data_IF_875592648056
#
_entry.id   IF_875592648056
#
_cell.length_a   1.000
_cell.length_b   1.000
_cell.length_c   1.000
_cell.angle_alpha   90.00
_cell.angle_beta   90.00
_cell.angle_gamma   90.00
#
_symmetry.space_group_name_H-M   'P 1'
#
loop_
_entity.id
_entity.type
_entity.pdbx_description
1 polymer ?
#
# COMPACT_ATOMS: atom_id res chain seq x y z
N UNK A 1 21.89 2.23 -14.05
CA UNK A 1 21.19 2.70 -13.01
C UNK A 1 20.57 1.89 -12.09
N UNK A 2 20.64 2.28 -10.58
CA UNK A 2 20.18 1.38 -9.54
C UNK A 2 18.42 1.64 -9.29
N UNK A 3 17.88 0.39 -9.15
CA UNK A 3 16.87 0.11 -8.37
C UNK A 3 16.56 -0.04 -6.96
N UNK A 4 15.73 0.01 -6.35
CA UNK A 4 15.67 -0.28 -4.83
C UNK A 4 13.88 -0.64 -4.31
N UNK A 5 14.04 -1.78 -3.91
CA UNK A 5 12.89 -1.99 -3.24
C UNK A 5 12.97 -2.80 -1.91
N UNK A 6 11.84 -2.63 -1.18
CA UNK A 6 11.56 -2.50 0.59
C UNK A 6 10.68 -3.83 1.07
N UNK A 7 11.25 -4.51 1.12
CA UNK A 7 10.54 -6.07 1.88
C UNK A 7 11.18 -7.25 2.10
N UNK A 8 10.54 -8.19 2.53
CA UNK A 8 11.29 -9.62 2.79
C UNK A 8 10.39 -10.80 2.22
N UNK A 9 10.68 -11.34 1.28
CA UNK A 9 9.74 -12.44 0.87
C UNK A 9 8.57 -12.25 0.33
N UNK A 10 8.04 -10.95 -0.35
CA UNK A 10 6.88 -10.13 -0.18
C UNK A 10 6.46 -10.32 -1.88
N UNK A 11 5.37 -10.28 -2.57
CA UNK A 11 4.75 -10.13 -3.74
C UNK A 11 5.49 -9.59 -4.29
N UNK A 12 5.99 -7.90 -3.94
CA UNK A 12 6.15 -6.62 -4.66
C UNK A 12 7.95 -6.96 -4.91
N UNK A 13 8.41 -7.89 -4.00
CA UNK A 13 9.99 -8.30 -4.16
C UNK A 13 10.25 -9.03 -5.25
N UNK A 14 9.18 -9.89 -5.25
CA UNK A 14 9.53 -10.89 -6.39
C UNK A 14 9.28 -9.83 -7.91
N UNK A 15 8.17 -9.31 -7.92
CA UNK A 15 7.98 -8.33 -9.16
C UNK A 15 9.08 -7.19 -9.15
N UNK A 16 9.59 -6.78 -8.45
CA UNK A 16 10.52 -5.58 -8.46
C UNK A 16 11.77 -6.23 -8.75
N UNK A 17 12.36 -7.42 -8.65
CA UNK A 17 13.25 -7.90 -9.06
C UNK A 17 13.31 -8.53 -10.62
N UNK A 18 12.04 -8.99 -10.95
CA UNK A 18 11.69 -9.38 -12.11
C UNK A 18 11.77 -8.34 -13.13
N UNK A 19 10.94 -7.35 -13.10
CA UNK A 19 11.38 -5.65 -13.65
C UNK A 19 12.68 -5.48 -13.50
N UNK A 20 13.42 -5.42 -12.73
CA UNK A 20 15.23 -4.99 -12.40
C UNK A 20 15.62 -5.43 -13.59
N UNK A 21 15.28 -7.44 -13.71
CA UNK A 21 16.53 -8.23 -14.56
C UNK A 21 15.61 -7.92 -16.06
N UNK A 22 14.88 -7.82 -16.34
CA UNK A 22 14.09 -7.02 -17.74
C UNK A 22 14.58 -6.03 -18.19
N UNK A 23 14.68 -4.95 -17.51
CA UNK A 23 15.56 -3.80 -17.24
C UNK A 23 16.85 -3.78 -17.22
N UNK A 24 17.70 -4.67 -16.96
CA UNK A 24 19.05 -4.85 -16.54
C UNK A 24 19.48 -3.60 -16.10
N UNK A 25 18.96 -3.55 -14.56
CA UNK A 25 19.58 -2.94 -13.44
C UNK A 25 20.21 -3.14 -12.58
N UNK A 26 20.98 -2.46 -11.67
CA UNK A 26 21.38 -2.86 -10.38
C UNK A 26 20.63 -2.65 -9.24
N UNK A 27 20.07 -3.72 -9.37
CA UNK A 27 19.05 -3.80 -8.02
C UNK A 27 19.31 -4.27 -6.49
N UNK A 28 18.67 -3.59 -5.78
CA UNK A 28 18.74 -3.82 -4.33
C UNK A 28 17.39 -4.11 -3.53
N UNK A 29 17.67 -4.91 -3.01
CA UNK A 29 16.41 -5.54 -1.96
C UNK A 29 17.30 -5.32 -0.84
N UNK A 30 16.01 -4.46 -0.13
CA UNK A 30 16.28 -4.40 0.78
C UNK A 30 15.10 -4.78 2.57
N UNK A 31 16.30 -5.83 2.95
CA UNK A 31 15.37 -5.98 4.04
C UNK A 31 15.13 -5.77 4.93
N UNK A 32 14.09 -4.92 5.64
CA UNK A 32 13.61 -4.70 6.20
C UNK A 32 12.62 -5.35 7.52
N UNK A 33 13.68 -6.17 8.74
CA UNK A 33 13.29 -7.35 9.03
C UNK A 33 12.16 -7.09 10.02
N UNK A 34 11.16 -7.39 10.40
CA UNK A 34 10.10 -7.40 11.16
C UNK A 34 10.14 -9.06 11.73
N UNK A 35 11.39 -9.26 12.23
CA UNK A 35 11.57 -10.74 12.63
C UNK A 35 11.23 -10.53 14.07
N UNK A 36 9.90 -11.39 14.36
CA UNK A 36 9.06 -11.32 15.53
C UNK A 36 10.38 -12.36 16.05
N UNK A 37 10.47 -12.26 17.62
CA UNK A 37 11.76 -12.43 18.41
C UNK A 37 10.61 -13.95 19.04
N UNK A 38 10.43 -15.17 18.64
CA UNK A 38 10.53 -16.21 19.27
C UNK A 38 12.50 -16.59 19.76
N UNK A 39 12.16 -16.24 20.85
CA UNK A 39 13.39 -16.37 21.77
C UNK A 39 14.22 -18.02 21.70
N UNK A 40 15.20 -17.38 20.92
CA UNK A 40 16.25 -18.55 20.66
C UNK A 40 17.36 -18.82 19.73
N UNK A 41 17.72 -17.85 18.43
CA UNK A 41 18.50 -18.50 17.93
C UNK A 41 19.57 -17.13 17.57
N UNK A 42 20.57 -17.54 17.44
CA UNK A 42 22.14 -16.71 17.79
C UNK A 42 22.42 -16.85 16.01
N UNK A 43 23.08 -15.61 16.46
CA UNK A 43 23.71 -14.93 14.48
C UNK A 43 23.40 -14.66 13.24
N UNK A 44 23.51 -13.32 13.55
CA UNK A 44 23.87 -12.17 12.11
C UNK A 44 22.16 -12.16 11.58
N UNK A 45 21.40 -12.03 12.54
CA UNK A 45 19.85 -11.51 11.98
C UNK A 45 18.92 -10.66 12.47
N UNK A 46 19.02 -9.33 11.78
CA UNK A 46 18.29 -8.02 11.59
C UNK A 46 16.74 -8.51 12.53
N UNK A 47 16.39 -8.01 13.75
CA UNK A 47 15.23 -8.26 14.46
C UNK A 47 14.37 -7.17 14.27
N UNK A 48 12.93 -7.64 14.66
CA UNK A 48 11.72 -6.33 14.75
C UNK A 48 11.71 -5.23 15.30
N UNK A 49 12.42 -5.16 16.37
CA UNK A 49 13.74 -3.35 16.74
C UNK A 49 13.63 -2.74 16.19
N UNK A 50 14.09 -2.93 14.31
CA UNK A 50 14.86 -1.88 13.48
C UNK A 50 13.71 -1.07 13.73
N UNK A 51 12.41 -1.59 12.59
CA UNK A 51 11.07 -0.93 12.08
C UNK A 51 10.64 0.01 13.36
N UNK A 52 9.87 -0.83 14.81
CA UNK A 52 9.75 0.02 15.67
C UNK A 52 10.83 0.57 16.30
N UNK A 53 11.66 0.78 16.80
CA UNK A 53 12.13 1.63 17.34
C UNK A 53 13.43 2.90 16.45
N UNK A 54 11.99 2.39 14.76
CA UNK A 54 12.46 3.68 13.91
C UNK A 54 11.62 4.34 14.16
N UNK A 55 9.82 4.14 14.84
CA UNK A 55 8.74 4.96 14.45
C UNK A 55 9.21 6.40 15.02
N UNK A 56 9.88 6.39 16.17
CA UNK A 56 9.72 7.71 17.06
C UNK A 56 10.52 9.04 15.77
N UNK A 57 11.87 8.23 15.47
CA UNK A 57 12.48 9.07 14.43
C UNK A 57 11.51 8.89 12.81
N UNK A 58 11.02 8.08 12.74
CA UNK A 58 10.54 8.33 11.22
C UNK A 58 8.64 9.51 11.63
N UNK A 59 8.08 9.39 13.15
CA UNK A 59 6.83 10.61 13.22
C UNK A 59 7.92 11.86 13.23
N UNK A 60 8.87 11.88 13.97
CA UNK A 60 9.58 13.40 14.12
C UNK A 60 9.67 14.26 12.94
N UNK A 61 10.59 12.88 11.81
CA UNK A 61 10.54 13.61 10.02
C UNK A 61 9.20 13.36 9.57
N UNK A 62 8.23 12.80 10.00
CA UNK A 62 6.87 12.86 8.62
C UNK A 62 6.15 13.62 9.19
N UNK A 63 5.88 14.40 10.40
CA UNK A 63 5.38 15.33 11.72
C UNK A 63 3.75 14.86 11.22
N UNK A 64 3.55 13.62 11.34
CA UNK A 64 2.44 13.07 11.77
C UNK A 64 2.09 12.28 12.08
N UNK A 65 0.50 11.72 12.58
CA UNK A 65 0.09 10.47 13.32
C UNK A 65 -1.08 10.08 12.81
N UNK A 66 -1.23 10.02 11.55
CA UNK A 66 -2.03 9.30 10.87
C UNK A 66 -1.40 8.04 10.44
N UNK A 67 -2.51 6.88 9.65
CA UNK A 67 -2.17 5.81 8.67
C UNK A 67 -0.34 5.95 7.74
N UNK A 68 0.09 6.89 7.06
CA UNK A 68 0.97 8.00 6.65
C UNK A 68 2.00 7.27 7.26
N UNK A 69 1.92 6.88 8.87
CA UNK A 69 3.28 6.67 9.68
C UNK A 69 3.64 5.04 9.35
N UNK A 70 2.51 4.18 8.94
CA UNK A 70 3.01 2.99 8.01
C UNK A 70 3.45 2.37 7.56
N UNK A 71 3.65 2.92 6.06
CA UNK A 71 3.92 3.56 4.92
C UNK A 71 5.48 4.09 4.97
N UNK A 72 5.35 5.44 6.06
CA UNK A 72 6.41 6.15 5.93
C UNK A 72 7.61 5.44 6.28
N UNK A 73 7.41 4.23 7.31
CA UNK A 73 8.61 3.51 8.13
C UNK A 73 9.56 2.96 7.43
N UNK A 74 9.08 2.06 6.15
CA UNK A 74 10.10 1.55 4.97
C UNK A 74 10.72 2.37 3.99
N UNK A 75 9.93 3.58 3.89
CA UNK A 75 10.70 4.49 3.27
C UNK A 75 11.66 4.56 3.48
N UNK A 76 11.80 5.53 4.73
CA UNK A 76 12.85 5.77 5.88
C UNK A 76 13.84 5.25 5.80
N UNK A 77 13.52 3.82 6.27
CA UNK A 77 14.83 2.71 6.23
C UNK A 77 15.61 3.00 5.07
N UNK A 78 14.96 2.87 3.84
CA UNK A 78 15.34 2.76 2.71
C UNK A 78 16.01 4.36 2.17
N UNK A 79 15.29 5.44 2.46
CA UNK A 79 16.36 6.33 2.27
C UNK A 79 17.86 6.61 2.75
N UNK A 80 18.14 6.02 4.20
CA UNK A 80 19.13 5.50 5.10
C UNK A 80 20.50 4.70 3.91
N UNK A 81 19.43 3.81 3.65
CA UNK A 81 20.83 2.61 2.66
C UNK A 81 20.77 3.12 1.25
N UNK A 82 19.56 3.74 0.59
CA UNK A 82 20.06 4.89 -0.87
C UNK A 82 21.13 5.65 -0.42
N UNK A 83 21.13 6.36 0.46
CA UNK A 83 22.14 7.83 1.20
C UNK A 83 23.43 6.70 1.05
N UNK A 84 24.15 5.80 2.16
CA UNK A 84 25.05 4.71 2.18
C UNK A 84 25.45 4.10 0.67
N UNK A 85 24.79 4.24 -0.29
CA UNK A 85 25.74 3.40 -1.42
C UNK A 85 25.74 5.10 -2.34
N UNK A 86 25.96 5.92 -1.93
CA UNK A 86 25.96 7.61 -2.53
C UNK A 86 24.88 7.81 -3.32
N UNK A 87 24.03 7.31 -3.71
CA UNK A 87 22.68 7.99 -4.28
C UNK A 87 22.29 9.16 -3.49
N UNK A 88 21.96 9.95 -4.16
CA UNK A 88 21.35 11.36 -3.81
C UNK A 88 19.80 11.59 -4.46
N UNK A 89 19.49 11.38 -5.45
CA UNK A 89 18.25 11.25 -6.00
C UNK A 89 17.58 9.90 -6.28
N UNK A 90 16.19 9.53 -6.19
CA UNK A 90 15.48 8.87 -6.78
C UNK A 90 14.16 9.36 -7.84
N UNK A 91 13.61 8.45 -8.19
CA UNK A 91 12.48 8.52 -9.18
C UNK A 91 11.37 7.95 -8.23
N UNK A 92 10.10 8.35 -7.89
CA UNK A 92 8.91 7.26 -7.45
C UNK A 92 7.79 7.57 -8.56
N UNK A 93 6.71 6.60 -8.34
CA UNK A 93 5.97 6.71 -8.72
C UNK A 93 4.59 7.11 -8.27
N UNK A 94 4.61 7.91 -7.18
CA UNK A 94 3.76 8.74 -6.41
C UNK A 94 2.47 9.03 -7.54
N UNK A 95 1.55 9.60 -6.54
CA UNK A 95 0.03 10.34 -8.02
C UNK A 95 0.00 9.58 -9.23
N UNK A 96 0.26 8.50 -9.47
CA UNK A 96 0.15 7.60 -10.27
C UNK A 96 -1.84 6.87 -9.95
N UNK A 97 -1.74 6.67 -8.87
CA UNK A 97 -3.36 5.85 -8.39
C UNK A 97 -3.69 7.20 -8.23
N UNK A 98 -3.67 8.49 -7.46
CA UNK A 98 -4.56 9.56 -7.63
C UNK A 98 -5.31 10.33 -8.81
N UNK A 99 -4.17 10.52 -9.62
CA UNK A 99 -4.37 10.81 -11.48
C UNK A 99 -5.37 9.84 -12.01
N UNK A 100 -4.95 8.67 -12.22
CA UNK A 100 -5.54 7.06 -12.69
C UNK A 100 -6.96 6.64 -12.13
N UNK A 101 -6.90 6.86 -10.65
CA UNK A 101 -7.78 6.42 -10.19
C UNK A 101 -7.58 4.60 -9.39
N UNK A 102 -6.26 4.78 -9.18
CA UNK A 102 -5.62 3.18 -8.90
C UNK A 102 -5.95 2.24 -7.40
N UNK A 103 -6.97 3.00 -7.14
CA UNK A 103 -6.98 2.45 -5.96
C UNK A 103 -8.31 1.31 -6.01
N UNK A 104 -8.30 0.52 -5.25
CA UNK A 104 -9.48 -0.69 -5.89
C UNK A 104 -10.74 -0.16 -5.34
N UNK A 105 -11.05 0.95 -4.12
CA UNK A 105 -12.39 1.31 -4.20
C UNK A 105 -13.30 2.22 -5.75
N UNK A 106 -12.28 2.53 -6.30
CA UNK A 106 -12.70 3.54 -7.46
C UNK A 106 -13.59 2.64 -8.67
N UNK A 107 -13.37 0.82 -8.34
CA UNK A 107 -14.29 0.11 -9.26
C UNK A 107 -15.53 0.24 -8.82
N UNK A 108 -15.92 0.98 -7.61
CA UNK A 108 -17.04 1.15 -6.78
C UNK A 108 -17.92 2.90 -7.45
N UNK A 109 -16.75 3.33 -8.20
CA UNK A 109 -17.24 4.84 -8.35
C UNK A 109 -18.49 4.54 -9.16
N UNK A 110 -19.74 5.44 -9.03
CA UNK A 110 -20.51 5.29 -9.88
C UNK A 110 -20.80 5.69 -11.19
N UNK A 111 -20.11 6.32 -11.57
CA UNK A 111 -19.93 7.18 -13.08
C UNK A 111 -18.54 7.89 -12.76
N UNK A 112 -18.20 8.31 -14.71
CA UNK A 112 -17.28 8.73 -14.72
C UNK A 112 -17.29 10.46 -14.15
N UNK A 113 -18.38 11.41 -13.83
CA UNK A 113 -18.21 12.50 -13.29
C UNK A 113 -17.83 12.01 -11.53
N UNK A 114 -18.54 11.55 -10.96
CA UNK A 114 -17.72 11.17 -9.53
C UNK A 114 -16.31 10.59 -9.28
N UNK A 115 -15.91 9.78 -10.57
CA UNK A 115 -14.82 9.12 -10.36
C UNK A 115 -13.91 10.25 -11.03
N UNK A 116 -13.90 11.07 -11.78
CA UNK A 116 -13.13 12.06 -12.02
C UNK A 116 -13.30 13.48 -10.53
N UNK A 117 -13.84 13.27 -10.23
CA UNK A 117 -14.33 15.00 -8.78
C UNK A 117 -13.16 13.91 -8.16
N UNK A 118 -13.67 12.84 -7.67
CA UNK A 118 -12.83 12.10 -6.83
C UNK A 118 -11.32 11.91 -7.19
N UNK A 119 -10.68 11.68 -7.96
CA UNK A 119 -8.90 11.83 -8.34
C UNK A 119 -8.75 13.73 -8.49
N UNK A 120 -9.76 14.55 -8.59
CA UNK A 120 -9.54 16.20 -8.38
C UNK A 120 -8.96 16.18 -6.90
N UNK A 121 -10.08 15.80 -6.20
CA UNK A 121 -9.84 15.59 -4.67
C UNK A 121 -8.44 15.20 -3.99
N UNK A 122 -8.02 13.83 -4.57
CA UNK A 122 -7.08 13.00 -4.33
C UNK A 122 -5.66 14.10 -4.32
N UNK A 123 -5.25 14.60 -6.16
CA UNK A 123 -4.73 15.13 -6.21
C UNK A 123 -4.58 16.71 -4.98
N UNK A 124 -5.49 17.39 -5.07
CA UNK A 124 -5.31 18.45 -4.05
C UNK A 124 -4.91 17.86 -2.86
N UNK A 125 -4.79 16.51 -2.49
CA UNK A 125 -5.20 16.25 -1.04
C UNK A 125 -3.60 15.74 -0.89
N UNK A 126 -2.80 15.57 -1.82
CA UNK A 126 -1.18 14.57 -1.81
C UNK A 126 -0.68 15.44 -0.83
N UNK A 127 -0.76 16.55 -0.88
CA UNK A 127 0.24 17.16 -0.32
C UNK A 127 0.32 16.94 1.70
N UNK A 128 -0.98 16.44 2.36
CA UNK A 128 -1.45 15.89 3.27
C UNK A 128 -1.18 14.55 3.53
N UNK A 129 -0.84 13.38 2.41
CA UNK A 129 -0.44 12.11 2.42
C UNK A 129 0.82 11.79 1.69
N UNK A 130 0.73 11.19 0.25
CA UNK A 130 1.92 10.20 -0.11
C UNK A 130 2.62 11.53 -0.79
N UNK A 131 2.48 12.90 -0.77
CA UNK A 131 3.73 13.93 -1.41
C UNK A 131 4.63 14.01 0.16
N UNK A 132 3.75 14.47 1.28
CA UNK A 132 4.46 14.39 2.76
C UNK A 132 5.46 13.31 3.21
N UNK A 133 4.66 12.07 2.88
CA UNK A 133 5.43 10.66 2.94
C UNK A 133 6.75 10.49 1.91
N UNK A 134 6.57 10.64 0.74
CA UNK A 134 7.25 10.72 -0.25
C UNK A 134 8.91 11.74 -0.11
N UNK A 135 7.98 12.70 0.60
CA UNK A 135 9.34 13.99 0.57
C UNK A 135 10.34 14.08 1.97
N UNK A 136 9.32 13.78 3.20
CA UNK A 136 10.13 13.79 4.41
C UNK A 136 11.01 12.61 4.78
N UNK A 137 10.24 11.59 4.26
CA UNK A 137 11.11 10.18 4.62
C UNK A 137 12.15 9.84 3.66
N UNK A 138 12.13 10.53 2.51
CA UNK A 138 13.52 10.47 1.64
C UNK A 138 14.54 11.39 2.06
N UNK A 139 13.78 13.04 2.69
CA UNK A 139 14.48 13.83 3.13
C UNK A 139 15.45 13.57 4.35
N UNK A 140 14.94 12.87 5.05
CA UNK A 140 15.41 12.25 6.24
C UNK A 140 16.50 11.16 6.25
N UNK A 141 16.93 11.15 4.57
CA UNK A 141 18.19 10.30 4.90
C UNK A 141 19.04 10.73 3.83
N UNK A 142 18.88 12.29 3.44
CA UNK A 142 19.51 13.21 2.83
C UNK A 142 19.26 12.23 1.28
N UNK A 143 18.03 11.95 0.55
CA UNK A 143 17.69 11.66 -0.93
C UNK A 143 16.66 12.89 -1.29
N UNK A 144 16.63 13.26 -2.31
CA UNK A 144 15.45 13.89 -3.24
C UNK A 144 14.63 12.72 -3.95
N UNK A 145 13.53 13.01 -3.64
CA UNK A 145 12.41 12.07 -4.29
C UNK A 145 11.82 12.86 -5.27
N UNK A 146 11.81 12.30 -6.72
CA UNK A 146 11.18 12.93 -7.74
C UNK A 146 9.82 11.99 -8.28
N UNK A 147 9.13 12.74 -8.80
CA UNK A 147 7.47 11.81 -8.27
C UNK A 147 7.21 12.44 -9.96
N UNK A 148 7.60 11.81 -11.23
CA UNK A 148 7.00 12.30 -12.65
C UNK A 148 5.86 12.59 -12.96
N UNK A 149 4.91 11.47 -11.94
CA UNK A 149 3.57 11.35 -12.73
C UNK A 149 2.72 13.20 -12.08
N UNK A 150 3.75 13.73 -11.29
CA UNK A 150 3.11 14.94 -10.62
C UNK A 150 3.81 16.48 -11.28
N UNK A 151 4.49 16.04 -12.42
CA UNK A 151 5.00 17.05 -13.53
C UNK A 151 3.36 17.79 -13.85
N UNK A 152 3.52 19.36 -13.76
CA UNK A 152 2.49 19.52 -14.19
C UNK A 152 1.46 19.81 -15.67
N UNK A 153 2.45 19.12 -16.38
CA UNK A 153 2.20 19.40 -18.16
C UNK A 153 1.83 17.68 -18.20
N UNK A 154 2.36 16.78 -17.60
CA UNK A 154 1.53 15.45 -17.57
C UNK A 154 0.42 15.52 -16.77
N UNK A 155 0.43 16.13 -15.62
CA UNK A 155 -0.96 16.24 -14.81
C UNK A 155 -1.97 17.23 -15.62
N UNK A 156 -1.99 17.71 -17.04
CA UNK A 156 -2.70 19.01 -17.42
C UNK A 156 -3.12 17.63 -18.59
N UNK A 157 -2.39 17.24 -19.32
CA UNK A 157 -1.99 15.98 -20.41
C UNK A 157 -3.01 15.04 -19.78
N UNK A 158 -2.90 14.13 -18.48
CA UNK A 158 -3.11 13.22 -18.29
C UNK A 158 -5.25 13.06 -17.01
N UNK A 159 -5.40 15.01 -16.98
CA UNK A 159 -6.26 14.88 -16.61
C UNK A 159 -7.23 15.55 -17.33
N UNK A 160 -7.13 15.71 -18.63
CA UNK A 160 -7.61 15.83 -20.07
C UNK A 160 -8.53 15.15 -20.42
N UNK A 161 -7.84 14.15 -20.46
CA UNK A 161 -8.42 12.45 -20.36
C UNK A 161 -9.68 12.52 -20.55
N UNK A 162 -10.94 12.07 -21.10
CA UNK A 162 -12.39 11.57 -20.39
C UNK A 162 -12.40 10.82 -19.54
N UNK A 163 -12.55 10.66 -18.35
CA UNK A 163 -12.55 9.96 -17.38
C UNK A 163 -13.07 8.70 -17.49
N UNK A 164 -14.05 8.27 -18.34
CA UNK A 164 -14.30 7.05 -19.17
C UNK A 164 -13.22 5.83 -19.70
N UNK A 165 -12.15 6.67 -19.73
CA UNK A 165 -10.88 5.92 -20.49
C UNK A 165 -10.15 5.47 -18.40
N UNK A 166 -10.62 5.65 -18.06
CA UNK A 166 -10.03 5.71 -16.31
C UNK A 166 -10.76 4.84 -15.75
N UNK A 167 -12.21 4.88 -15.61
CA UNK A 167 -13.16 4.10 -15.21
C UNK A 167 -12.56 2.43 -15.23
N UNK A 168 -12.40 1.84 -14.23
CA UNK A 168 -12.36 0.03 -14.39
C UNK A 168 -14.11 -0.28 -14.46
N UNK A 169 -14.07 -1.17 -16.12
CA UNK A 169 -14.69 -1.83 -16.36
C UNK A 169 -14.78 -3.46 -16.81
N UNK A 170 -14.68 -4.05 -15.97
CA UNK A 170 -14.41 -5.42 -16.24
C UNK A 170 -14.68 -5.98 -16.67
N UNK A 171 -16.30 -5.75 -17.41
CA UNK A 171 -16.82 -6.15 -18.71
C UNK A 171 -16.23 -5.45 -19.99
N UNK A 172 -15.54 -4.73 -19.89
CA UNK A 172 -14.78 -4.20 -21.44
C UNK A 172 -13.06 -4.96 -21.06
N UNK A 173 -12.73 -6.04 -20.13
CA UNK A 173 -11.52 -5.77 -19.96
C UNK A 173 -10.86 -4.97 -19.21
N UNK A 174 -11.19 -4.21 -18.88
CA UNK A 174 -10.39 -2.62 -18.31
C UNK A 174 -10.18 -2.88 -16.63
N UNK A 175 -8.89 -3.19 -16.41
CA UNK A 175 -8.84 -2.96 -14.67
C UNK A 175 -8.50 -1.70 -14.48
N UNK A 176 -7.90 -1.27 -12.92
CA UNK A 176 -7.10 0.02 -13.08
C UNK A 176 -6.56 0.59 -13.34
N UNK A 177 -6.32 1.64 -13.95
CA UNK A 177 -5.39 2.49 -14.55
C UNK A 177 -4.80 2.05 -15.98
N UNK A 178 -6.01 1.51 -16.35
CA UNK A 178 -6.12 0.44 -18.23
C UNK A 178 -5.73 1.86 -18.75
N UNK A 179 -5.88 2.65 -19.18
CA UNK A 179 -5.40 3.91 -20.40
C UNK A 179 -3.64 3.65 -19.94
N UNK A 180 -3.43 3.97 -18.98
CA UNK A 180 -2.14 3.96 -18.22
C UNK A 180 -1.41 2.48 -19.00
N UNK A 181 -2.02 1.80 -18.55
CA UNK A 181 -1.33 0.23 -18.90
C UNK A 181 -1.46 -0.01 -20.59
N UNK A 182 -2.56 1.03 -20.84
CA UNK A 182 -2.11 0.64 -22.35
C UNK A 182 -1.10 1.38 -23.75
N UNK A 183 -0.86 3.11 -22.68
CA UNK A 183 -0.10 3.54 -23.31
C UNK A 183 1.46 3.17 -22.84
N UNK A 184 1.60 2.30 -22.44
CA UNK A 184 3.07 1.40 -22.26
C UNK A 184 2.77 0.17 -22.60
N UNK A 185 1.84 -0.04 -23.55
CA UNK A 185 1.67 -1.55 -24.39
C UNK A 185 1.94 -1.63 -25.46
N UNK A 186 3.47 -1.23 -25.20
CA UNK A 186 4.16 -1.51 -27.18
C UNK A 186 4.59 -3.17 -27.37
N UNK A 187 4.10 -3.77 -28.23
CA UNK A 187 4.22 -5.38 -28.46
C UNK A 187 5.68 -5.11 -29.28
N UNK A 188 6.37 -3.53 -29.96
CA UNK A 188 7.71 -3.99 -31.10
C UNK A 188 8.66 -3.73 -29.80
N UNK A 189 8.31 -2.68 -28.93
CA UNK A 189 9.48 -2.40 -27.76
C UNK A 189 8.57 -2.39 -26.63
N UNK A 190 8.63 -3.41 -25.88
CA UNK A 190 7.51 -3.11 -24.67
C UNK A 190 8.67 -2.87 -23.23
N UNK A 191 8.21 -1.80 -23.14
CA UNK A 191 8.98 -1.64 -21.65
C UNK A 191 8.83 -2.49 -20.69
N UNK A 192 7.58 -3.64 -20.02
CA UNK A 192 7.45 -4.03 -19.25
C UNK A 192 6.87 -5.65 -19.69
N UNK A 193 7.27 -6.37 -18.94
CA UNK A 193 6.82 -7.75 -18.96
C UNK A 193 4.92 -7.90 -18.94
N UNK A 194 4.35 -8.41 -19.59
CA UNK A 194 3.03 -8.28 -20.19
C UNK A 194 2.31 -8.26 -18.66
N UNK A 195 2.83 -9.26 -18.32
CA UNK A 195 1.95 -10.00 -16.60
C UNK A 195 2.08 -8.62 -15.49
N UNK A 196 3.52 -8.41 -15.99
CA UNK A 196 3.73 -7.19 -14.89
C UNK A 196 2.51 -5.72 -15.16
N UNK A 197 2.98 -5.69 -16.63
CA UNK A 197 2.23 -4.39 -16.88
C UNK A 197 0.58 -4.71 -16.77
N UNK A 198 0.30 -6.11 -16.71
CA UNK A 198 -1.38 -6.00 -16.59
C UNK A 198 -1.42 -6.55 -14.94
N UNK A 199 -0.63 -6.66 -13.93
CA UNK A 199 -0.60 -6.94 -12.61
C UNK A 199 -1.41 -6.30 -11.91
N UNK A 200 -2.39 -6.91 -11.43
CA UNK A 200 -3.40 -5.89 -10.02
C UNK A 200 -2.21 -4.93 -9.36
N UNK A 201 -3.75 -4.07 -8.78
CA UNK A 201 -2.53 -3.07 -7.69
C UNK A 201 -2.50 -3.62 -6.65
N UNK A 202 -1.57 -4.02 -6.06
CA UNK A 202 -1.14 -4.10 -4.76
C UNK A 202 -0.86 -2.34 -3.65
N UNK A 203 -1.23 -2.51 -2.37
CA UNK A 203 -0.77 -1.60 -1.92
C UNK A 203 0.79 -1.66 -0.95
N UNK A 204 1.02 -0.45 -0.59
CA UNK A 204 2.58 -0.51 -0.49
C UNK A 204 3.00 -0.66 0.66
N UNK A 205 2.25 -0.30 1.45
CA UNK A 205 2.42 -1.13 2.99
C UNK A 205 2.32 -2.44 3.27
N UNK A 206 1.00 -3.33 2.22
CA UNK A 206 0.85 -4.54 2.27
C UNK A 206 2.21 -5.76 1.58
N UNK A 207 2.88 -4.61 0.05
CA UNK A 207 3.99 -4.70 -0.38
C UNK A 207 5.51 -4.99 0.51
N UNK A 208 5.83 -4.41 1.83
CA UNK A 208 6.48 -4.40 2.69
C UNK A 208 6.27 -5.95 3.38
N UNK A 209 5.45 -6.62 3.46
CA UNK A 209 4.87 -7.85 4.07
C UNK A 209 4.33 -7.73 5.45
N UNK A 210 2.82 -8.48 5.03
CA UNK A 210 1.96 -8.63 6.27
C UNK A 210 2.30 -8.73 7.80
N UNK A 211 3.24 -9.14 7.88
CA UNK A 211 4.60 -8.90 9.95
C UNK A 211 4.20 -8.27 10.24
N UNK A 212 4.54 -6.68 9.28
CA UNK A 212 4.35 -5.32 9.56
C UNK A 212 3.74 -4.75 10.13
N UNK A 213 2.26 -4.60 9.65
CA UNK A 213 1.12 -4.42 10.21
C UNK A 213 1.01 -4.83 11.63
N UNK A 214 1.10 -6.13 11.85
CA UNK A 214 0.75 -6.77 13.01
C UNK A 214 1.71 -7.43 13.35
N UNK A 215 3.06 -6.80 13.63
CA UNK A 215 3.93 -6.08 14.03
C UNK A 215 3.78 -4.67 15.17
N UNK A 216 2.99 -3.87 14.00
CA UNK A 216 2.94 -2.36 14.76
C UNK A 216 1.26 -2.68 15.72
N UNK A 217 0.70 -2.98 15.34
CA UNK A 217 -0.69 -3.27 15.96
C UNK A 217 -0.46 -4.19 17.46
N UNK A 218 0.55 -5.25 17.75
CA UNK A 218 1.08 -5.94 18.64
C UNK A 218 1.95 -5.02 19.32
N UNK A 219 2.77 -4.07 18.68
CA UNK A 219 3.65 -3.15 19.69
C UNK A 219 2.95 -2.58 20.51
N UNK A 220 1.61 -1.54 19.82
CA UNK A 220 0.79 -0.68 20.13
C UNK A 220 -0.17 -1.27 21.24
N UNK A 221 -0.46 -2.54 21.46
CA UNK A 221 -1.52 -3.07 22.35
C UNK A 221 -0.36 -3.31 23.23
N UNK A 222 0.66 -3.44 23.42
CA UNK A 222 1.66 -3.51 24.75
C UNK A 222 2.04 -1.97 25.23
N UNK A 223 1.82 -1.14 24.57
CA UNK A 223 2.37 0.55 25.26
C UNK A 223 0.91 0.91 25.31
N UNK A 224 -0.45 0.93 24.70
CA UNK A 224 -1.72 1.35 25.25
C UNK A 224 -2.76 0.51 25.86
N UNK A 225 -3.00 0.95 26.99
CA UNK A 225 -4.54 0.10 27.83
C UNK A 225 -5.49 0.44 27.48
N UNK A 226 -6.59 -0.55 27.08
CA UNK A 226 -7.96 -0.37 27.16
C UNK A 226 -8.54 1.37 27.18
N UNK A 227 -7.89 1.48 28.99
CA UNK A 227 -8.36 2.69 29.78
C UNK A 227 -7.97 3.56 29.38
N UNK A 228 -6.93 3.90 28.55
CA UNK A 228 -5.94 4.83 27.56
C UNK A 228 -6.53 5.50 26.65
N UNK A 229 -7.71 4.42 25.91
CA UNK A 229 -8.27 4.14 24.47
C UNK A 229 -9.94 4.88 25.09
N UNK A 230 -10.14 4.58 26.09
CA UNK A 230 -11.37 4.49 26.86
C UNK A 230 -11.62 6.44 26.68
N UNK A 231 -10.28 6.68 27.57
CA UNK A 231 -10.30 7.78 27.84
C UNK A 231 -9.48 9.14 26.74
N UNK A 232 -9.83 8.64 25.88
CA UNK A 232 -8.64 9.50 24.57
C UNK A 232 -9.35 10.61 24.18
N UNK A 233 -10.37 10.52 24.19
CA UNK A 233 -11.24 12.04 23.57
C UNK A 233 -11.03 13.38 25.16
N UNK A 234 -10.65 12.90 26.21
CA UNK A 234 -10.04 13.39 27.44
C UNK A 234 -9.03 14.50 27.49
N UNK A 235 -7.92 13.11 26.97
CA UNK A 235 -6.80 13.16 26.37
C UNK A 235 -6.41 14.24 25.58
N UNK A 236 -6.71 13.69 24.11
CA UNK A 236 -6.58 13.99 22.55
C UNK A 236 -8.15 14.53 22.43
N UNK A 237 -9.07 15.54 22.69
CA UNK A 237 -10.30 16.40 22.57
C UNK A 237 -10.05 16.27 20.27
N UNK A 238 -8.96 16.72 20.36
CA UNK A 238 -8.70 16.78 18.42
C UNK A 238 -8.69 15.53 17.80
N UNK A 239 -8.97 15.41 16.45
CA UNK A 239 -8.38 14.05 16.29
C UNK A 239 -8.72 12.81 16.97
N UNK A 240 -9.46 12.57 17.84
CA UNK A 240 -9.48 11.48 18.49
C UNK A 240 -9.21 9.86 18.32
N UNK A 241 -7.90 9.70 18.68
CA UNK A 241 -7.74 8.20 18.30
C UNK A 241 -8.65 7.30 18.43
N UNK A 242 -8.67 6.18 17.65
CA UNK A 242 -10.14 5.21 17.82
C UNK A 242 -9.62 4.28 18.08
N UNK A 243 -8.12 3.76 17.90
CA UNK A 243 -7.26 2.35 18.04
C UNK A 243 -6.01 2.99 18.99
N UNK A 244 -5.36 1.38 19.19
CA UNK A 244 -4.22 1.48 20.08
C UNK A 244 -3.40 2.33 19.54
N UNK A 245 -2.80 1.74 18.33
CA UNK A 245 -1.94 2.22 16.81
C UNK A 245 -1.74 3.49 17.12
N UNK A 246 -2.99 4.23 16.80
CA UNK A 246 -3.23 5.49 16.40
C UNK A 246 -3.04 6.54 17.82
N UNK A 247 -3.97 6.30 19.08
CA UNK A 247 -3.17 6.77 20.35
C UNK A 247 -1.55 6.46 20.31
N UNK A 248 -0.65 5.28 20.40
CA UNK A 248 0.55 5.54 20.63
C UNK A 248 1.07 6.41 18.94
N UNK A 249 1.07 6.10 18.34
CA UNK A 249 1.30 7.50 17.41
C UNK A 249 1.18 8.92 17.51
N UNK A 250 0.03 9.25 18.21
CA UNK A 250 -0.42 10.73 18.64
C UNK A 250 0.19 10.90 20.02
N UNK A 251 0.69 9.91 20.76
CA UNK A 251 1.79 10.24 21.96
C UNK A 251 2.86 10.61 21.47
N UNK A 252 3.83 9.99 20.48
CA UNK A 252 4.82 10.18 19.84
C UNK A 252 4.75 11.81 19.15
N UNK A 253 3.87 11.79 18.51
CA UNK A 253 3.68 12.97 17.77
C UNK A 253 3.69 14.51 19.25
N UNK A 254 2.79 14.22 20.21
CA UNK A 254 2.86 14.93 20.90
C UNK A 254 3.91 15.23 22.10
N UNK A 255 4.98 14.28 22.25
CA UNK A 255 6.07 14.30 22.45
C UNK A 255 6.93 15.54 21.85
N UNK A 256 7.20 15.28 20.29
CA UNK A 256 7.77 16.56 19.70
C UNK A 256 6.95 18.21 19.37
N UNK A 257 5.44 17.78 18.90
CA UNK A 257 4.77 18.68 18.28
C UNK A 257 3.92 19.25 19.42
N UNK A 258 4.06 19.61 21.02
CA UNK A 258 2.73 19.86 21.69
C UNK A 258 1.62 20.89 21.69
N UNK A 259 2.29 21.38 20.90
CA UNK A 259 1.30 22.96 20.11
C UNK A 259 0.13 22.96 18.98
N UNK A 260 -0.92 23.45 19.50
CA UNK A 260 -2.28 23.41 18.67
C UNK A 260 -2.13 23.58 17.24
N UNK A 261 -1.22 24.51 17.08
CA UNK A 261 -1.04 24.76 15.33
C UNK A 261 -0.24 23.70 14.46
N UNK A 262 0.57 22.58 15.53
CA UNK A 262 1.01 21.46 14.83
C UNK A 262 0.11 20.42 14.51
N UNK A 263 -1.43 19.95 15.54
CA UNK A 263 -1.83 19.28 15.54
C UNK A 263 -3.07 19.77 14.48
N UNK A 264 -3.03 20.81 14.47
CA UNK A 264 -3.97 21.12 12.89
C UNK A 264 -3.59 20.97 11.62
N UNK A 265 -2.36 20.82 11.21
CA UNK A 265 -1.62 20.77 10.29
C UNK A 265 -1.72 19.48 10.13
N UNK A 266 -2.05 18.32 10.89
CA UNK A 266 -2.27 16.43 10.70
C UNK A 266 -4.00 16.73 10.34
N UNK A 267 -4.48 15.79 9.22
CA UNK A 267 -6.24 16.02 8.65
C UNK A 267 -6.78 15.08 9.80
N UNK A 268 -7.79 15.37 9.90
CA UNK A 268 -8.59 15.08 11.05
C UNK A 268 -9.59 13.98 10.14
N UNK A 269 -10.50 13.20 11.15
CA UNK A 269 -11.46 12.32 10.34
C UNK A 269 -11.04 11.31 10.00
N UNK A 270 -11.96 9.72 9.78
CA UNK A 270 -11.44 8.87 9.44
C UNK A 270 -10.63 8.52 8.53
N UNK A 271 -8.99 8.50 8.87
CA UNK A 271 -8.21 7.97 7.97
C UNK A 271 -8.22 6.59 7.62
N UNK A 272 -8.92 6.32 6.68
CA UNK A 272 -8.72 4.66 6.54
C UNK A 272 -7.91 4.91 4.94
N UNK A 273 -6.56 4.38 5.04
CA UNK A 273 -5.81 4.07 3.84
C UNK A 273 -6.46 4.19 2.52
N UNK A 274 -6.18 5.85 1.99
CA UNK A 274 -6.48 6.64 0.86
C UNK A 274 -8.26 6.23 0.57
N UNK A 275 -8.82 6.07 1.34
CA UNK A 275 -10.69 6.20 0.88
C UNK A 275 -11.94 6.04 1.11
N UNK A 276 -11.97 5.36 2.41
CA UNK A 276 -12.87 4.93 3.44
C UNK A 276 -14.29 5.49 3.54
N UNK A 277 -14.07 6.71 3.51
CA UNK A 277 -15.19 7.72 3.57
C UNK A 277 -16.36 7.71 2.04
N UNK A 278 -15.61 7.91 1.26
CA UNK A 278 -15.50 8.18 0.03
C UNK A 278 -16.09 6.27 -0.46
N UNK A 279 -15.43 5.66 -0.16
CA UNK A 279 -15.62 4.05 -0.80
C UNK A 279 -17.20 3.47 -0.17
N UNK A 280 -17.40 4.31 1.22
CA UNK A 280 -18.69 3.80 2.02
C UNK A 280 -19.67 4.56 1.38
N UNK A 281 -19.70 5.74 1.17
CA UNK A 281 -20.28 6.95 -0.38
C UNK A 281 -20.95 5.61 -0.72
N UNK A 282 -19.68 5.39 -1.98
CA UNK A 282 -20.50 4.43 -3.06
C UNK A 282 -20.82 3.50 -3.13
N UNK A 283 -20.37 2.57 -1.49
CA UNK A 283 -20.66 1.31 -1.38
C UNK A 283 -21.29 1.13 0.16
N UNK A 284 -22.29 0.70 0.62
CA UNK A 284 -22.23 0.60 1.85
C UNK A 284 -21.65 -0.83 2.35
N UNK A 285 -21.37 -1.56 1.48
CA UNK A 285 -20.64 -2.78 1.88
C UNK A 285 -19.19 -2.77 2.83
N UNK A 286 -18.43 -1.47 2.47
CA UNK A 286 -16.80 -1.05 2.38
C UNK A 286 -17.04 -0.69 4.12
N UNK A 287 -18.33 -0.48 5.07
CA UNK A 287 -18.67 0.51 6.23
C UNK A 287 -18.45 -1.24 7.06
N UNK A 288 -19.05 -2.65 6.34
CA UNK A 288 -19.11 -3.49 6.95
C UNK A 288 -17.60 -4.29 7.35
N UNK A 289 -16.43 -3.82 6.30
CA UNK A 289 -15.02 -4.52 6.21
C UNK A 289 -14.20 -3.39 5.70
N UNK A 290 -14.14 -2.78 6.68
CA UNK A 290 -12.97 -1.45 7.13
C UNK A 290 -11.57 -1.99 7.00
N UNK A 291 -11.16 -2.91 6.49
CA UNK A 291 -9.99 -3.15 6.09
C UNK A 291 -8.91 -2.25 5.21
N UNK A 292 -8.24 -1.43 5.74
CA UNK A 292 -7.41 -0.14 5.17
C UNK A 292 -6.53 -1.06 4.01
N UNK A 293 -6.79 -2.06 3.82
CA UNK A 293 -5.84 -2.53 2.14
C UNK A 293 -6.54 -2.71 1.59
N UNK A 294 -8.21 -2.30 1.23
CA UNK A 294 -9.51 -2.15 0.86
C UNK A 294 -9.66 -3.65 -0.21
N UNK A 295 -8.67 -4.68 -0.31
CA UNK A 295 -8.46 -6.08 -0.61
C UNK A 295 -10.31 -6.52 0.17
N UNK A 296 -10.73 -6.91 1.18
CA UNK A 296 -12.04 -7.22 2.06
C UNK A 296 -12.75 -6.55 1.73
N UNK A 297 -13.39 -5.92 0.40
CA UNK A 297 -14.08 -5.74 -0.72
C UNK A 297 -14.62 -6.84 -1.18
N UNK A 298 -15.26 -7.56 -0.99
CA UNK A 298 -15.62 -8.76 -1.74
C UNK A 298 -15.57 -8.84 -3.56
N UNK A 299 -15.04 -9.61 -3.88
CA UNK A 299 -14.79 -9.88 -5.54
C UNK A 299 -14.01 -8.91 -6.17
N UNK A 300 -13.77 -8.21 -5.35
CA UNK A 300 -12.39 -7.16 -6.39
C UNK A 300 -10.95 -7.84 -6.63
N UNK A 301 -10.42 -8.65 -5.70
CA UNK A 301 -9.23 -8.84 -5.59
C UNK A 301 -9.21 -10.49 -6.22
N UNK A 302 -8.09 -10.57 -7.38
CA UNK A 302 -8.94 -12.08 -8.08
C UNK A 302 -7.56 -13.03 -7.46
N UNK A 303 -7.02 -12.56 -6.58
CA UNK A 303 -5.81 -13.49 -5.81
C UNK A 303 -6.32 -13.17 -4.20
N UNK A 304 -6.96 -14.59 -3.95
CA UNK A 304 -7.25 -14.44 -2.19
C UNK A 304 -7.09 -15.53 -2.11
N UNK A 305 -6.09 -15.86 -0.98
CA UNK A 305 -5.98 -17.14 -0.06
C UNK A 305 -4.78 -18.27 -0.96
N UNK A 306 -3.68 -18.38 -1.05
CA UNK A 306 -3.31 -20.08 -1.25
C UNK A 306 -2.52 -19.96 0.40
N UNK A 307 -1.89 -19.32 1.33
CA UNK A 307 -0.70 -19.75 1.84
C UNK A 307 -1.23 -20.39 3.44
N UNK A 308 -2.41 -20.83 3.40
CA UNK A 308 -2.71 -21.70 4.61
C UNK A 308 -3.57 -22.35 4.99
N UNK A 309 -3.18 -23.70 3.94
CA UNK A 309 -3.04 -25.24 4.05
C UNK A 309 -2.04 -25.97 4.60
N UNK A 310 -1.54 -26.00 5.49
CA UNK A 310 -0.71 -27.33 5.87
C UNK A 310 -0.53 -26.59 7.55
N UNK A 311 -0.79 -27.92 8.66
CA UNK A 311 -1.08 -29.57 8.91
C UNK A 311 -1.90 -29.70 9.74
N UNK A 312 -2.84 -30.22 9.96
CA UNK A 312 -3.49 -31.03 10.97
C UNK A 312 -3.49 -32.40 10.75
N UNK A 313 -3.04 -33.41 10.76
CA UNK A 313 -3.03 -35.03 10.85
C UNK A 313 -4.22 -35.14 11.67
N UNK A 314 -5.03 -36.03 11.15
CA UNK A 314 -6.30 -36.35 11.67
C UNK A 314 -7.10 -37.22 10.46
N UNK A 315 -6.69 -38.74 10.64
CA UNK A 315 -7.17 -39.81 9.76
C UNK A 315 -8.77 -39.71 9.59
N UNK A 316 -9.41 -40.03 8.42
CA UNK A 316 -10.31 -40.39 8.05
C UNK A 316 -10.61 -40.71 6.75
N UNK A 317 -10.11 -41.84 6.29
CA UNK A 317 -10.72 -42.95 5.35
C UNK A 317 -11.49 -42.55 4.05
N UNK A 318 -10.82 -43.08 2.90
CA UNK A 318 -11.39 -43.08 1.41
C UNK A 318 -12.67 -42.07 0.74
N UNK A 319 -12.30 -41.50 -0.50
CA UNK A 319 -12.63 -41.74 -1.68
C UNK A 319 -12.00 -40.86 -2.47
N UNK A 320 -11.37 -41.80 -3.56
CA UNK A 320 -10.55 -40.57 -5.32
C UNK A 320 -11.68 -39.54 -6.03
N UNK A 321 -11.45 -38.23 -6.50
CA UNK A 321 -11.70 -37.92 -7.30
C UNK A 321 -11.09 -37.79 -8.32
N UNK A 322 -10.66 -39.08 -9.17
CA UNK A 322 -10.09 -39.56 -10.75
C UNK A 322 -11.46 -40.08 -11.92
N UNK A 323 -12.65 -39.71 -11.30
CA UNK A 323 -13.32 -40.33 -12.52
C UNK A 323 -14.38 -38.85 -12.46
N UNK A 324 -13.92 -37.67 -12.33
CA UNK A 324 -15.44 -36.19 -13.17
C UNK A 324 -14.95 -35.84 -13.71
N UNK A 325 -13.00 -35.72 -14.12
CA UNK A 325 -12.65 -34.71 -15.44
C UNK A 325 -12.52 -35.49 -16.82
N UNK A 326 -12.86 -36.40 -16.69
CA UNK A 326 -13.35 -37.30 -18.30
C UNK A 326 -14.47 -37.01 -18.94
N UNK A 327 -15.32 -36.85 -18.10
CA UNK A 327 -16.64 -36.27 -18.65
C UNK A 327 -17.28 -35.72 -19.11
N UNK A 328 -16.50 -34.41 -19.02
CA UNK A 328 -16.99 -33.03 -19.73
C UNK A 328 -15.78 -32.63 -20.76
N UNK A 329 -14.79 -33.09 -20.97
CA UNK A 329 -14.37 -32.61 -21.66
C UNK A 329 -14.39 -33.27 -23.11
N UNK A 330 -15.64 -34.17 -23.36
CA UNK A 330 -16.49 -34.60 -24.67
C UNK A 330 -17.50 -34.33 -25.24
N UNK A 331 -17.75 -33.01 -24.27
CA UNK A 331 -19.48 -32.12 -24.78
C UNK A 331 -19.32 -30.68 -24.99
N UNK A 332 -18.07 -30.22 -25.68
CA UNK A 332 -18.09 -28.85 -26.13
C UNK A 332 -18.06 -29.21 -27.33
N UNK A 333 -16.56 -30.46 -28.09
CA UNK A 333 -16.24 -30.15 -29.43
C UNK A 333 -17.64 -30.79 -30.77
N UNK A 334 -18.90 -30.44 -30.12
CA UNK A 334 -19.82 -30.51 -30.79
C UNK A 334 -21.27 -29.39 -30.57
N UNK A 335 -20.71 -27.96 -31.00
CA UNK A 335 -21.65 -27.07 -31.77
C UNK A 335 -20.62 -25.99 -31.71
N UNK A 336 -20.37 -25.76 -33.38
CA UNK A 336 -19.20 -24.75 -33.30
C UNK A 336 -18.10 -24.91 -33.48
#
# INVERSE_FOLDING_TARGET
MQTFAPGKGSPDLKAAREVADYLGTHHHELHFIVRVIYKGCKKNTFTKAQGIDALEEVIYHIETYVTTVRASTPMFLMSRKIKSLGVKMVLSGEGSDEIFGGYLYFNKAPNKEKFHQETCQKIKGLHLYDCLRANKSASAGGVEARVPFLDKEFVKTAMDIDPEWKMIRPDLGRIEKWVLRKAFDDDQKPYLPKHILYRQKEQFSDGVGYSWIEGLKDHANKQVTDSMLMNASFVYPENTPTTKEGYYYRTIFEKYFPKNAARSTVPGGPSVACSTAKAVEWDAEWSKNPDSSGRAALGIHAAVYEESKDVKTGSLVSDSPQKLVKAVAEKVAAVV
#
